data_IF_140191329006
#
_entry.id   IF_140191329006
#
_cell.length_a   1.000
_cell.length_b   1.000
_cell.length_c   1.000
_cell.angle_alpha   90.00
_cell.angle_beta   90.00
_cell.angle_gamma   90.00
#
_symmetry.space_group_name_H-M   'P 1'
#
loop_
_entity.id
_entity.type
_entity.pdbx_description
1 polymer ?
#
# COMPACT_ATOMS: atom_id res chain seq x y z
N UNK A 1 7.42 -7.65 14.52
CA UNK A 1 7.25 -8.76 13.46
C UNK A 1 6.19 -8.43 12.33
N UNK A 2 5.62 -7.22 12.34
CA UNK A 2 4.91 -6.64 11.26
C UNK A 2 6.27 -6.41 9.98
N UNK A 3 6.66 -5.54 10.37
CA UNK A 3 7.58 -4.56 9.51
C UNK A 3 8.38 -5.59 8.75
N UNK A 4 8.62 -6.83 9.22
CA UNK A 4 9.58 -8.06 8.79
C UNK A 4 9.05 -8.45 7.57
N UNK A 5 7.91 -8.87 8.01
CA UNK A 5 6.73 -8.95 6.84
C UNK A 5 6.61 -8.61 6.15
N UNK A 6 6.48 -7.48 5.95
CA UNK A 6 6.33 -6.12 4.44
C UNK A 6 7.83 -6.43 3.96
N UNK A 7 8.69 -6.32 4.56
CA UNK A 7 10.57 -6.33 4.29
C UNK A 7 10.17 -7.56 3.28
N UNK A 8 10.00 -8.31 3.58
CA UNK A 8 9.89 -9.76 2.95
C UNK A 8 9.15 -10.20 2.02
N UNK A 9 7.77 -9.25 2.09
CA UNK A 9 7.37 -9.25 0.35
C UNK A 9 7.24 -8.33 -0.30
N UNK A 10 8.17 -7.29 0.13
CA UNK A 10 9.01 -6.21 -1.04
C UNK A 10 9.70 -6.71 -1.67
N UNK A 11 10.85 -7.78 -0.77
CA UNK A 11 11.82 -8.39 -1.38
C UNK A 11 11.44 -9.25 -2.34
N UNK A 12 10.25 -10.15 -2.40
CA UNK A 12 9.99 -11.40 -3.28
C UNK A 12 8.99 -10.31 -4.12
N UNK A 13 8.80 -9.55 -4.31
CA UNK A 13 8.35 -8.61 -5.23
C UNK A 13 9.60 -8.14 -6.07
N UNK A 14 10.48 -7.39 -5.46
CA UNK A 14 11.64 -7.06 -6.63
C UNK A 14 12.20 -8.00 -7.08
N UNK A 15 12.52 -9.16 -6.38
CA UNK A 15 13.14 -10.22 -7.23
C UNK A 15 12.68 -11.12 -8.13
N UNK A 16 10.77 -10.82 -8.13
CA UNK A 16 10.13 -11.55 -9.13
C UNK A 16 10.03 -10.81 -10.87
N UNK A 17 10.59 -9.27 -10.35
CA UNK A 17 10.14 -8.20 -11.26
C UNK A 17 11.95 -7.51 -11.48
N UNK A 18 13.40 -7.92 -11.34
CA UNK A 18 14.14 -7.97 -11.68
C UNK A 18 14.40 -6.27 -11.54
N UNK A 19 14.05 -6.04 -10.14
CA UNK A 19 14.06 -4.50 -9.46
C UNK A 19 14.50 -4.70 -8.12
N UNK A 20 15.00 -3.22 -7.34
CA UNK A 20 15.64 -3.52 -5.87
C UNK A 20 14.00 -2.93 -5.37
N UNK A 21 14.16 -3.40 -3.76
CA UNK A 21 13.11 -2.91 -2.82
C UNK A 21 12.65 -1.45 -3.08
N UNK A 22 13.16 -0.41 -3.34
CA UNK A 22 13.26 1.22 -2.84
C UNK A 22 12.28 1.22 -4.19
N UNK A 23 12.61 0.46 -5.66
CA UNK A 23 11.95 0.93 -6.57
C UNK A 23 10.59 0.52 -6.44
N UNK A 24 10.32 -0.94 -6.10
CA UNK A 24 8.87 -1.53 -5.54
C UNK A 24 8.24 -0.49 -4.59
N UNK A 25 8.99 -0.11 -3.38
CA UNK A 25 8.41 1.03 -2.51
C UNK A 25 8.00 2.53 -3.43
N UNK A 26 8.75 3.25 -4.14
CA UNK A 26 8.48 4.16 -4.79
C UNK A 26 7.47 4.00 -5.60
N UNK A 27 7.30 2.96 -6.42
CA UNK A 27 6.26 2.53 -7.11
C UNK A 27 4.83 2.43 -6.70
N UNK A 28 4.83 1.52 -4.96
CA UNK A 28 3.58 1.89 -4.09
C UNK A 28 2.99 3.36 -3.82
N UNK A 29 3.84 4.13 -3.48
CA UNK A 29 4.16 5.45 -3.26
C UNK A 29 3.34 6.38 -4.03
N UNK A 30 3.59 6.08 -5.35
CA UNK A 30 3.01 6.49 -6.66
C UNK A 30 2.05 6.05 -6.86
N UNK A 31 1.33 5.05 -6.60
CA UNK A 31 0.14 4.35 -7.05
C UNK A 31 -0.37 4.85 -5.90
N UNK A 32 -0.36 5.26 -4.71
CA UNK A 32 -0.77 5.56 -3.65
C UNK A 32 -1.44 6.85 -3.91
N UNK A 33 -0.33 7.61 -4.41
CA UNK A 33 -0.72 9.33 -4.46
C UNK A 33 -1.71 9.72 -5.99
N UNK A 34 -1.57 8.44 -6.85
CA UNK A 34 -2.77 8.15 -7.76
C UNK A 34 -3.80 7.87 -7.68
N UNK A 35 -4.19 7.18 -6.46
CA UNK A 35 -5.55 6.50 -6.18
C UNK A 35 -6.04 7.62 -4.83
N UNK A 36 -5.39 8.48 -4.37
CA UNK A 36 -5.92 9.08 -3.33
C UNK A 36 -6.17 10.80 -4.55
N UNK A 37 -5.54 10.94 -5.34
CA UNK A 37 -5.96 12.00 -6.53
C UNK A 37 -6.87 11.29 -7.21
N UNK A 38 -7.45 10.34 -7.54
CA UNK A 38 -8.54 10.02 -8.30
C UNK A 38 -9.77 10.93 -7.91
N UNK A 39 -10.60 11.28 -9.04
CA UNK A 39 -11.63 12.28 -8.96
C UNK A 39 -12.61 11.57 -8.81
N UNK A 40 -12.82 10.29 -8.91
CA UNK A 40 -14.05 9.15 -8.48
C UNK A 40 -14.70 9.44 -6.89
N UNK A 41 -15.95 9.89 -6.69
CA UNK A 41 -16.02 10.36 -5.12
C UNK A 41 -16.05 8.95 -4.18
N UNK A 42 -16.86 7.97 -5.31
CA UNK A 42 -16.53 6.58 -4.11
C UNK A 42 -14.96 6.38 -3.78
N UNK A 43 -14.22 6.27 -4.69
CA UNK A 43 -12.97 5.96 -4.36
C UNK A 43 -12.32 6.97 -3.23
N UNK A 44 -12.65 7.99 -3.31
CA UNK A 44 -12.04 9.41 -2.32
C UNK A 44 -12.93 8.76 -1.08
N UNK A 45 -14.32 8.48 -0.94
CA UNK A 45 -14.57 7.77 0.19
C UNK A 45 -13.68 7.01 0.68
N UNK A 46 -13.26 5.82 0.01
CA UNK A 46 -12.63 5.09 0.52
C UNK A 46 -11.21 5.01 0.88
N UNK A 47 -10.49 5.74 0.28
CA UNK A 47 -9.29 6.52 0.94
C UNK A 47 -9.56 6.58 2.25
N UNK A 48 -10.63 8.14 2.39
CA UNK A 48 -11.41 8.40 3.75
C UNK A 48 -11.42 7.32 4.89
N UNK A 49 -11.81 6.67 4.59
CA UNK A 49 -12.63 5.51 5.41
C UNK A 49 -11.22 4.86 5.83
N UNK A 50 -10.33 4.17 4.98
CA UNK A 50 -9.24 4.01 5.41
C UNK A 50 -8.10 5.03 5.99
N UNK A 51 -7.95 6.11 5.56
CA UNK A 51 -6.93 7.23 6.36
C UNK A 51 -7.87 8.28 6.59
N UNK A 52 -8.49 8.64 7.63
CA UNK A 52 -9.35 9.38 7.80
C UNK A 52 -9.07 10.97 7.94
N UNK A 53 -7.50 10.68 8.12
CA UNK A 53 -6.46 11.87 8.61
C UNK A 53 -5.83 13.03 7.34
N UNK A 54 -6.65 12.07 6.14
CA UNK A 54 -6.19 12.94 4.78
C UNK A 54 -4.72 13.37 4.50
N UNK A 55 -3.63 12.32 5.40
CA UNK A 55 -2.26 11.98 5.15
C UNK A 55 -2.22 11.20 4.11
N UNK A 56 -1.26 11.50 3.59
CA UNK A 56 -0.83 10.53 2.14
C UNK A 56 -0.23 9.32 3.07
N UNK A 57 -0.97 7.73 3.35
CA UNK A 57 0.02 6.80 4.05
C UNK A 57 1.11 6.15 2.66
N UNK A 58 1.81 5.43 3.72
CA UNK A 58 3.22 5.27 3.38
C UNK A 58 2.97 3.82 2.63
N UNK A 59 3.66 3.37 1.75
CA UNK A 59 3.42 1.44 1.01
C UNK A 59 3.73 0.44 2.41
N UNK A 60 4.30 1.14 3.22
CA UNK A 60 4.17 -0.07 4.18
C UNK A 60 3.05 -0.17 5.33
N UNK A 61 2.24 0.93 5.41
CA UNK A 61 0.91 1.07 5.87
C UNK A 61 0.14 0.85 5.24
N UNK A 62 -0.31 1.02 4.26
CA UNK A 62 -1.08 0.21 2.72
C UNK A 62 -1.06 -1.16 2.67
N UNK A 63 0.09 -1.78 2.62
CA UNK A 63 0.71 -2.99 2.49
C UNK A 63 0.50 -3.88 3.74
N UNK A 64 0.20 -3.03 5.39
CA UNK A 64 -0.48 -3.94 6.52
C UNK A 64 -1.69 -3.92 6.72
N UNK A 65 -2.26 -2.62 6.28
CA UNK A 65 -3.60 -2.71 6.48
C UNK A 65 -4.39 -3.54 5.92
N UNK A 66 -3.89 -3.90 4.17
CA UNK A 66 -4.62 -4.46 3.37
C UNK A 66 -4.17 -6.39 3.68
N UNK A 67 -3.40 -6.45 3.96
CA UNK A 67 -3.09 -7.98 4.63
C UNK A 67 -3.86 -8.72 5.57
N UNK A 68 -4.13 -7.11 6.70
CA UNK A 68 -5.00 -7.41 7.66
C UNK A 68 -6.57 -7.46 7.27
N UNK A 69 -7.05 -7.34 6.47
CA UNK A 69 -8.53 -6.88 5.39
C UNK A 69 -8.50 -8.61 4.68
N UNK A 70 -7.37 -8.59 3.94
CA UNK A 70 -7.37 -10.09 3.25
C UNK A 70 -7.38 -11.35 4.02
N UNK A 71 -7.04 -11.17 5.43
CA UNK A 71 -7.63 -12.13 6.64
C UNK A 71 -8.56 -11.89 7.11
N UNK A 72 -9.54 -11.07 7.41
CA UNK A 72 -10.48 -10.98 7.69
C UNK A 72 -11.63 -11.46 7.06
N UNK A 73 -11.13 -11.63 5.51
CA UNK A 73 -12.10 -12.09 4.32
C UNK A 73 -11.56 -13.35 4.47
N UNK A 74 -11.02 -14.31 4.73
CA UNK A 74 -10.48 -15.60 4.66
C UNK A 74 -11.43 -17.06 5.42
#
# INVERSE_FOLDING_TARGET
>A
MRKQKVTKTLKQVAARNGTNIEEVRMEIDHAIQTGMSNPDPAVQAKWRELFPDGRIPTAEEVLSLLADEAKQKT
#
